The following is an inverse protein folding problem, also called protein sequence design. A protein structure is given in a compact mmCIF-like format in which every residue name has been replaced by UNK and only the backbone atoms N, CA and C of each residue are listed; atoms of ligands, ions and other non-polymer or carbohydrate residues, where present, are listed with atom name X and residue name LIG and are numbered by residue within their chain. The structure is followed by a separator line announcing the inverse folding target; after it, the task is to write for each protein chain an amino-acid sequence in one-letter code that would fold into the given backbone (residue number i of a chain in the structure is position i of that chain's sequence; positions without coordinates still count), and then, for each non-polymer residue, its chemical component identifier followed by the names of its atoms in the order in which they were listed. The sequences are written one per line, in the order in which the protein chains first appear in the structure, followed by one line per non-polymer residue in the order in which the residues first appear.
data_IF_937715292182
#
_entry.id   IF_937715292182
#
_cell.length_a   1.000
_cell.length_b   1.000
_cell.length_c   1.000
_cell.angle_alpha   90.00
_cell.angle_beta   90.00
_cell.angle_gamma   90.00
#
_symmetry.space_group_name_H-M   'P 1'
#
loop_
_entity.id
_entity.type
_entity.pdbx_description
1 polymer ?
#
# COMPACT_ATOMS: atom_id res chain seq x y z
N UNK A 1 -21.13 -17.90 -4.74
CA UNK A 1 -20.12 -17.66 -3.57
C UNK A 1 -19.85 -19.20 -2.67
N UNK A 2 -18.35 -19.09 -2.07
CA UNK A 2 -18.03 -20.05 -1.60
C UNK A 2 -17.47 -19.33 0.04
N UNK A 3 -18.33 -20.13 0.94
CA UNK A 3 -17.66 -19.51 2.40
C UNK A 3 -17.61 -20.62 3.12
N UNK A 4 -16.39 -20.55 3.47
CA UNK A 4 -15.95 -21.66 4.57
C UNK A 4 -15.07 -20.90 6.07
N UNK A 5 -15.91 -21.52 7.21
CA UNK A 5 -15.55 -20.58 8.43
C UNK A 5 -16.60 -20.26 9.58
N UNK A 6 -16.97 -20.55 10.67
CA UNK A 6 -17.44 -19.64 11.62
C UNK A 6 -17.75 -18.02 10.83
N UNK A 7 -19.18 -17.48 11.03
CA UNK A 7 -19.34 -16.44 10.52
C UNK A 7 -18.40 -15.57 9.06
N UNK A 8 -18.20 -16.76 7.89
CA UNK A 8 -17.72 -16.82 6.63
C UNK A 8 -18.40 -16.19 5.49
N UNK A 9 -19.19 -14.50 5.43
CA UNK A 9 -19.80 -14.67 4.12
C UNK A 9 -21.55 -14.15 4.55
N UNK A 10 -22.00 -13.88 6.25
CA UNK A 10 -23.36 -14.12 6.76
C UNK A 10 -24.24 -13.55 6.03
N UNK A 11 -23.49 -12.32 5.86
CA UNK A 11 -24.07 -10.64 5.21
C UNK A 11 -24.63 -10.40 4.27
N UNK A 12 -23.62 -11.92 2.97
CA UNK A 12 -24.16 -11.99 1.40
C UNK A 12 -25.93 -12.52 1.09
N UNK A 13 -26.32 -10.87 0.60
CA UNK A 13 -27.47 -10.77 -0.21
C UNK A 13 -27.40 -11.59 -1.24
N UNK A 14 -27.02 -10.26 -2.11
CA UNK A 14 -27.17 -10.34 -3.68
C UNK A 14 -25.79 -10.23 -4.40
N UNK A 15 -24.67 -10.22 -3.45
CA UNK A 15 -23.33 -10.29 -3.89
C UNK A 15 -23.21 -11.64 -5.00
N UNK A 16 -22.38 -11.65 -6.09
CA UNK A 16 -22.16 -13.46 -6.27
C UNK A 16 -20.29 -12.88 -6.76
N UNK A 17 -20.12 -14.34 -6.68
CA UNK A 17 -18.44 -14.66 -7.41
C UNK A 17 -17.81 -14.45 -5.62
N UNK A 18 -18.10 -14.58 -5.13
CA UNK A 18 -17.52 -14.23 -3.74
C UNK A 18 -16.79 -15.72 -3.26
N UNK A 19 -15.55 -15.73 -2.67
CA UNK A 19 -14.79 -16.29 -1.90
C UNK A 19 -14.72 -15.83 -0.70
N UNK A 20 -14.79 -16.95 0.46
CA UNK A 20 -14.56 -16.34 1.80
C UNK A 20 -14.24 -17.24 2.53
N UNK A 21 -12.64 -17.49 2.96
CA UNK A 21 -12.19 -18.33 4.25
C UNK A 21 -11.51 -18.34 5.30
N UNK A 22 -12.11 -18.64 6.39
CA UNK A 22 -11.50 -17.98 7.52
C UNK A 22 -12.91 -17.06 8.50
N UNK A 23 -12.46 -17.45 9.93
CA UNK A 23 -13.35 -16.93 10.76
C UNK A 23 -13.69 -15.45 10.24
N UNK A 24 -14.70 -15.08 10.25
CA UNK A 24 -15.52 -13.35 9.57
C UNK A 24 -14.49 -13.00 8.40
N UNK A 25 -14.27 -13.80 7.28
CA UNK A 25 -13.99 -13.42 6.14
C UNK A 25 -15.59 -13.03 5.48
N UNK A 26 -15.19 -12.12 5.02
CA UNK A 26 -16.63 -11.17 4.48
C UNK A 26 -17.72 -10.96 4.95
N UNK A 27 -17.33 -11.27 6.13
CA UNK A 27 -18.82 -10.98 7.31
C UNK A 27 -19.76 -9.95 6.46
N UNK A 28 -19.79 -8.64 6.60
CA UNK A 28 -20.03 -7.62 6.36
C UNK A 28 -20.89 -7.35 5.19
N UNK A 29 -20.46 -8.22 4.02
CA UNK A 29 -20.45 -8.06 2.74
C UNK A 29 -22.18 -8.34 2.20
N UNK A 30 -22.64 -7.01 1.81
CA UNK A 30 -23.78 -7.03 1.45
C UNK A 30 -24.32 -7.54 -0.23
N UNK A 31 -23.83 -6.72 -1.09
CA UNK A 31 -24.13 -6.15 -2.55
C UNK A 31 -22.70 -6.57 -3.31
N UNK A 32 -21.05 -7.01 -2.37
CA UNK A 32 -20.01 -6.64 -3.49
C UNK A 32 -20.46 -7.97 -3.77
N UNK A 33 -19.63 -8.21 -5.21
CA UNK A 33 -19.22 -9.48 -6.03
C UNK A 33 -17.78 -9.39 -6.09
N UNK A 34 -17.46 -10.38 -6.99
CA UNK A 34 -16.12 -10.90 -7.25
C UNK A 34 -14.96 -10.56 -5.86
N UNK A 35 -15.10 -10.53 -4.99
CA UNK A 35 -14.22 -10.87 -3.75
C UNK A 35 -13.70 -11.82 -3.08
N UNK A 36 -11.84 -12.04 -2.89
CA UNK A 36 -11.46 -13.17 -2.46
C UNK A 36 -11.02 -12.88 -1.20
N UNK A 37 -11.47 -13.11 -0.50
CA UNK A 37 -11.10 -12.98 1.35
C UNK A 37 -10.97 -14.48 1.83
N UNK A 38 -9.29 -14.43 1.97
CA UNK A 38 -8.53 -15.65 2.78
C UNK A 38 -8.00 -14.92 3.95
N UNK A 39 -8.31 -15.43 5.39
CA UNK A 39 -7.86 -15.06 6.44
C UNK A 39 -8.67 -14.86 7.17
N UNK A 40 -8.42 -14.98 8.96
CA UNK A 40 -9.17 -14.22 9.44
C UNK A 40 -9.64 -12.76 9.59
N UNK A 41 -10.60 -12.07 9.34
CA UNK A 41 -11.28 -11.14 9.40
C UNK A 41 -10.80 -10.03 7.84
N UNK A 42 -10.91 -11.12 7.17
CA UNK A 42 -10.08 -10.41 5.49
C UNK A 42 -11.37 -9.90 4.84
N UNK A 43 -11.30 -8.86 4.85
CA UNK A 43 -12.48 -7.57 3.79
C UNK A 43 -13.45 -8.11 4.99
N UNK A 44 -13.82 -8.22 6.21
CA UNK A 44 -14.41 -8.20 6.93
C UNK A 44 -15.65 -7.35 7.31
N UNK A 45 -15.17 -5.96 6.74
CA UNK A 45 -15.85 -4.85 7.03
C UNK A 45 -16.51 -4.18 6.02
N UNK A 46 -16.08 -5.18 4.47
CA UNK A 46 -16.55 -4.85 3.00
C UNK A 46 -17.56 -5.08 3.08
N UNK A 47 -18.97 -3.53 2.41
CA UNK A 47 -20.19 -3.70 2.05
C UNK A 47 -20.38 -4.12 0.99
N UNK A 48 -20.05 -3.06 -0.25
CA UNK A 48 -20.32 -3.46 -1.73
C UNK A 48 -18.98 -3.44 -2.18
N UNK A 49 -17.77 -3.06 -1.87
CA UNK A 49 -16.90 -2.89 -2.33
C UNK A 49 -16.26 -4.20 -3.53
N UNK A 50 -15.71 -3.90 -4.74
CA UNK A 50 -15.67 -4.80 -5.50
C UNK A 50 -14.77 -4.42 -6.73
N UNK A 51 -13.79 -5.38 -7.38
CA UNK A 51 -13.52 -6.66 -6.93
C UNK A 51 -12.48 -6.18 -6.15
N UNK A 52 -12.02 -7.12 -5.25
CA UNK A 52 -10.84 -6.97 -4.24
C UNK A 52 -10.64 -8.29 -4.29
N UNK A 53 -9.28 -8.62 -3.83
CA UNK A 53 -8.48 -9.83 -3.55
C UNK A 53 -7.44 -9.90 -1.78
N UNK A 54 -8.33 -9.77 -1.06
CA UNK A 54 -7.48 -9.86 0.06
C UNK A 54 -7.27 -11.40 0.64
N UNK A 55 -5.88 -11.93 1.51
CA UNK A 55 -5.21 -12.88 1.63
C UNK A 55 -4.46 -12.78 2.76
N UNK A 56 -4.59 -12.83 3.66
CA UNK A 56 -4.01 -12.53 4.97
C UNK A 56 -4.89 -12.37 6.13
N UNK A 57 -4.55 -12.46 7.69
CA UNK A 57 -5.55 -11.85 8.18
C UNK A 57 -5.24 -10.31 8.27
N UNK A 58 -6.55 -10.24 8.95
CA UNK A 58 -6.88 -8.72 7.98
C UNK A 58 -6.47 -7.55 7.22
N UNK A 59 -6.28 -8.56 6.23
CA UNK A 59 -5.98 -7.80 5.13
C UNK A 59 -7.50 -7.06 4.53
N UNK A 60 -7.23 -5.96 4.02
CA UNK A 60 -8.38 -5.37 3.30
C UNK A 60 -9.37 -5.30 4.74
N UNK A 61 -9.48 -5.45 5.72
CA UNK A 61 -10.34 -5.68 7.25
C UNK A 61 -11.11 -4.64 7.06
N UNK A 62 -10.67 -3.52 7.30
CA UNK A 62 -11.81 -2.50 7.65
C UNK A 62 -12.50 -1.61 6.04
N UNK A 63 -12.18 -2.27 4.50
CA UNK A 63 -13.13 -1.77 3.24
C UNK A 63 -14.25 -1.48 3.62
N UNK A 64 -14.88 -1.00 3.47
CA UNK A 64 -16.32 -0.54 2.69
C UNK A 64 -16.66 -0.62 1.88
N UNK A 65 -16.36 -0.03 0.92
CA UNK A 65 -17.04 0.34 -0.92
C UNK A 65 -15.22 0.11 -1.56
N UNK A 66 -14.10 0.66 -1.08
CA UNK A 66 -12.90 0.33 -1.77
C UNK A 66 -13.19 -0.35 -2.68
N UNK A 67 -12.75 -0.59 -4.28
CA UNK A 67 -12.88 -1.55 -5.09
C UNK A 67 -11.30 -1.50 -5.87
N UNK A 68 -11.72 -2.97 -6.56
CA UNK A 68 -10.09 -2.91 -7.71
C UNK A 68 -8.93 -3.30 -7.00
N UNK A 69 -8.96 -3.55 -5.36
CA UNK A 69 -7.79 -3.79 -4.18
C UNK A 69 -7.14 -5.27 -4.19
N UNK A 70 -6.05 -5.18 -4.24
CA UNK A 70 -5.20 -6.24 -4.19
C UNK A 70 -4.46 -6.88 -2.71
N UNK A 71 -4.70 -6.87 -1.63
CA UNK A 71 -3.77 -7.00 -0.41
C UNK A 71 -3.59 -8.86 -0.11
N UNK A 72 -2.14 -8.72 0.00
CA UNK A 72 -1.44 -10.22 -0.02
C UNK A 72 -0.64 -10.17 1.56
N UNK A 73 -1.27 -10.28 2.61
CA UNK A 73 0.18 -10.53 3.66
C UNK A 73 -0.74 -9.76 5.41
N UNK A 74 -0.25 -9.93 6.18
CA UNK A 74 -0.94 -9.59 7.50
C UNK A 74 -1.38 -8.07 7.50
N UNK A 75 -2.03 -7.77 8.22
CA UNK A 75 -2.56 -6.41 8.00
C UNK A 75 -2.45 -5.29 6.70
N UNK A 76 -2.27 -6.21 5.36
CA UNK A 76 -1.85 -5.96 4.17
C UNK A 76 -3.67 -4.32 3.74
N UNK A 77 -3.35 -3.14 3.35
CA UNK A 77 -4.21 -2.61 3.46
C UNK A 77 -5.19 -2.61 4.53
N UNK A 78 -4.89 -3.02 5.81
CA UNK A 78 -5.60 -3.17 7.04
C UNK A 78 -6.71 -1.87 6.95
N UNK A 79 -6.68 -0.94 7.08
CA UNK A 79 -7.07 0.35 7.24
C UNK A 79 -7.71 1.32 6.17
N UNK A 80 -7.33 0.80 4.76
CA UNK A 80 -8.43 1.36 3.62
C UNK A 80 -9.76 0.81 3.70
N UNK A 81 -10.46 2.20 3.80
CA UNK A 81 -11.75 2.21 3.72
C UNK A 81 -12.45 2.62 2.26
N UNK A 82 -12.27 3.18 1.93
CA UNK A 82 -12.81 3.63 0.29
C UNK A 82 -12.19 3.71 -0.51
N UNK A 83 -10.68 3.55 -0.92
CA UNK A 83 -9.92 3.75 -1.86
C UNK A 83 -10.31 2.74 -2.86
N UNK A 84 -9.47 3.24 -4.06
CA UNK A 84 -9.76 2.22 -5.12
C UNK A 84 -8.22 1.76 -5.28
N UNK A 85 -7.98 0.92 -6.52
CA UNK A 85 -7.12 0.46 -7.82
C UNK A 85 -5.66 0.01 -6.66
N UNK A 86 -5.36 -0.09 -5.43
CA UNK A 86 -4.36 -0.23 -4.56
C UNK A 86 -3.82 -1.90 -4.35
N UNK A 87 -2.40 -2.67 -4.58
CA UNK A 87 -1.53 -3.38 -4.62
C UNK A 87 -0.97 -3.12 -3.36
N UNK A 88 -1.11 -3.99 -2.57
CA UNK A 88 -0.08 -4.33 -1.21
C UNK A 88 0.28 -5.51 -0.62
N UNK A 89 1.38 -5.83 -0.90
CA UNK A 89 1.85 -7.24 -0.63
C UNK A 89 2.72 -7.07 0.18
N UNK A 90 2.77 -7.96 1.22
CA UNK A 90 3.72 -7.78 2.41
C UNK A 90 2.91 -7.75 3.99
N UNK A 91 3.57 -8.13 4.86
CA UNK A 91 2.84 -7.77 6.01
C UNK A 91 3.25 -6.12 5.92
N UNK A 92 1.71 -5.38 6.56
CA UNK A 92 1.54 -3.98 7.35
C UNK A 92 1.99 -3.20 6.00
N UNK A 93 1.95 -3.58 4.69
CA UNK A 93 2.30 -2.69 3.43
C UNK A 93 1.27 -1.97 3.17
N UNK A 94 1.09 -0.75 2.89
CA UNK A 94 0.28 0.27 3.11
C UNK A 94 -1.15 0.03 4.13
N UNK A 95 -0.29 -0.53 5.40
CA UNK A 95 -1.31 -0.37 6.76
C UNK A 95 -2.33 0.69 6.97
N UNK A 96 -1.47 2.01 6.81
CA UNK A 96 -2.50 3.01 7.38
C UNK A 96 -3.43 3.81 6.34
N UNK A 97 -3.23 3.60 4.80
CA UNK A 97 -3.95 4.13 3.65
C UNK A 97 -5.72 4.09 4.05
N UNK A 98 -6.23 5.07 3.71
CA UNK A 98 -7.32 5.17 4.16
C UNK A 98 -8.55 5.49 2.85
N UNK A 99 -7.53 6.61 2.23
CA UNK A 99 -8.15 7.53 0.90
C UNK A 99 -6.97 7.85 -0.36
N UNK A 100 -5.99 6.78 0.01
CA UNK A 100 -4.93 7.01 -0.90
C UNK A 100 -5.40 6.16 -2.62
N UNK A 101 -5.62 6.35 -4.02
CA UNK A 101 -5.75 5.92 -5.24
C UNK A 101 -4.63 4.65 -5.77
N UNK A 102 -4.65 3.93 -6.03
CA UNK A 102 -3.82 3.47 -7.57
C UNK A 102 -2.48 3.34 -7.18
N UNK A 103 -1.75 3.37 -6.03
CA UNK A 103 -0.95 3.08 -4.85
C UNK A 103 -0.30 1.28 -5.43
N UNK A 104 1.44 1.36 -5.50
CA UNK A 104 1.70 -0.46 -5.38
C UNK A 104 2.92 0.02 -4.98
N UNK A 105 2.40 -1.12 -3.45
CA UNK A 105 3.37 -2.02 -2.44
C UNK A 105 4.31 -2.84 -2.56
N UNK A 106 5.26 -3.59 -2.23
CA UNK A 106 5.60 -4.59 -2.20
C UNK A 106 6.71 -4.76 -1.47
N UNK A 107 6.38 -4.96 -0.10
CA UNK A 107 7.65 -5.42 0.82
C UNK A 107 6.97 -5.23 2.10
N UNK A 108 7.67 -5.89 3.26
CA UNK A 108 7.26 -5.60 4.70
C UNK A 108 6.58 -3.89 5.13
N UNK A 109 6.35 -3.27 5.82
CA UNK A 109 6.12 -1.89 5.79
C UNK A 109 5.92 -0.82 4.99
N UNK A 110 6.49 -1.73 3.66
CA UNK A 110 6.44 -1.28 2.25
C UNK A 110 5.40 0.41 2.07
N UNK A 111 5.51 1.75 2.06
CA UNK A 111 4.45 2.42 1.72
C UNK A 111 3.30 2.69 3.41
N UNK A 112 3.65 1.74 4.09
CA UNK A 112 3.08 1.76 5.57
C UNK A 112 2.02 3.03 6.16
N UNK A 113 2.86 4.36 6.14
CA UNK A 113 1.99 5.60 6.69
C UNK A 113 1.36 6.05 5.72
N UNK A 114 1.43 6.02 4.35
CA UNK A 114 0.20 6.66 3.42
C UNK A 114 -0.98 6.66 3.95
N UNK A 115 -1.19 7.93 3.91
CA UNK A 115 -3.16 8.53 4.32
C UNK A 115 -3.97 8.27 3.22
N UNK A 116 -3.41 9.57 2.41
CA UNK A 116 -4.32 10.19 1.00
C UNK A 116 -2.96 10.52 -0.17
N UNK A 117 -1.58 10.01 0.23
CA UNK A 117 -0.88 9.98 -0.94
C UNK A 117 -1.35 9.01 -2.74
N UNK A 118 -1.47 9.36 -3.71
CA UNK A 118 -1.63 8.77 -4.93
C UNK A 118 -1.06 8.18 -5.86
N UNK A 119 -0.98 7.63 -6.86
CA UNK A 119 -0.03 6.93 -7.87
C UNK A 119 1.75 6.55 -6.82
N UNK A 120 1.79 6.53 -6.05
CA UNK A 120 3.01 5.46 -5.46
C UNK A 120 3.45 4.57 -5.78
N UNK A 121 4.42 4.27 -5.97
CA UNK A 121 4.98 3.11 -6.51
C UNK A 121 6.01 2.86 -5.34
N UNK A 122 6.25 1.68 -4.22
CA UNK A 122 6.97 1.13 -3.11
C UNK A 122 7.37 -0.06 -3.30
N UNK A 123 8.86 -0.70 -3.81
CA UNK A 123 9.30 -2.32 -3.85
C UNK A 123 10.33 -2.38 -3.05
N UNK A 124 10.37 -2.42 -1.69
CA UNK A 124 11.21 -3.21 -0.43
C UNK A 124 11.07 -3.05 0.36
N UNK A 125 11.83 -3.39 1.64
CA UNK A 125 11.28 -2.93 2.95
C UNK A 125 11.42 -1.82 3.02
N UNK A 126 10.12 -1.46 4.07
CA UNK A 126 10.28 0.16 4.47
C UNK A 126 10.24 1.37 3.14
N UNK A 127 10.69 0.92 2.35
CA UNK A 127 10.08 1.68 0.75
C UNK A 127 8.79 2.73 0.79
N UNK A 128 9.73 3.71 0.93
CA UNK A 128 8.50 4.94 1.08
C UNK A 128 7.34 5.22 2.64
N UNK A 129 8.09 4.05 3.59
CA UNK A 129 7.61 4.06 4.99
C UNK A 129 6.67 5.53 5.53
N UNK A 130 7.55 6.27 5.33
CA UNK A 130 6.74 7.56 6.17
C UNK A 130 6.19 8.49 5.26
N UNK A 131 5.47 8.21 3.56
CA UNK A 131 5.04 9.03 3.01
C UNK A 131 3.57 9.23 3.91
N UNK A 132 2.77 10.75 3.43
CA UNK A 132 1.31 10.38 4.08
C UNK A 132 0.77 10.93 3.11
N UNK A 133 0.95 12.39 2.41
CA UNK A 133 0.19 12.76 1.68
C UNK A 133 0.55 12.70 0.11
N UNK A 134 2.12 12.68 0.08
CA UNK A 134 2.80 12.47 -1.35
C UNK A 134 2.31 11.63 -2.39
N UNK A 135 2.35 12.50 -3.58
CA UNK A 135 2.01 11.84 -5.00
C UNK A 135 2.93 11.36 -5.71
N UNK A 136 2.73 10.15 -6.38
CA UNK A 136 3.77 10.22 -8.12
C UNK A 136 5.14 9.60 -7.51
N UNK A 137 5.51 9.25 -6.10
CA UNK A 137 6.48 8.67 -5.93
C UNK A 137 7.05 7.32 -6.26
N UNK A 138 8.11 7.13 -7.05
CA UNK A 138 8.58 5.56 -6.89
C UNK A 138 10.03 5.58 -6.00
N UNK A 139 10.34 4.46 -5.37
CA UNK A 139 10.99 3.62 -4.61
C UNK A 139 11.27 2.47 -4.79
N UNK A 140 12.10 2.01 -5.22
CA UNK A 140 12.62 0.52 -5.50
C UNK A 140 14.07 0.40 -4.78
N UNK A 141 14.39 -0.26 -3.86
CA UNK A 141 14.87 -0.76 -3.01
C UNK A 141 14.64 -0.80 -1.31
N UNK A 142 15.59 -1.37 -0.37
CA UNK A 142 15.54 -1.20 0.74
C UNK A 142 15.40 -0.04 0.87
N UNK A 143 14.64 0.39 2.19
CA UNK A 143 14.27 2.28 3.18
C UNK A 143 14.82 2.75 1.79
N UNK A 144 14.85 3.07 0.34
CA UNK A 144 14.56 4.25 -0.61
C UNK A 144 13.18 4.75 -0.28
N UNK A 145 13.70 6.63 -0.14
CA UNK A 145 12.61 7.49 -0.22
C UNK A 145 11.91 7.05 1.23
N UNK A 146 12.94 5.88 2.11
CA UNK A 146 11.96 5.78 3.96
C UNK A 146 11.40 7.15 4.30
N UNK A 147 12.09 8.53 4.47
CA UNK A 147 12.22 9.52 5.20
C UNK A 147 10.81 10.44 4.74
N UNK A 148 10.45 10.36 3.67
CA UNK A 148 9.62 11.26 2.89
C UNK A 148 8.27 11.16 3.64
N UNK A 149 7.94 12.48 3.50
CA UNK A 149 6.64 12.97 3.47
C UNK A 149 5.72 13.57 3.09
N UNK A 150 6.15 14.96 2.31
CA UNK A 150 5.20 15.26 1.35
C UNK A 150 6.29 15.66 0.42
N UNK A 151 7.45 15.40 0.00
CA UNK A 151 8.03 15.28 -1.96
C UNK A 151 7.57 14.85 -2.40
N UNK A 152 6.65 14.94 -3.49
CA UNK A 152 6.09 14.60 -5.13
C UNK A 152 6.93 14.63 -6.10
N UNK A 153 6.51 13.44 -6.63
CA UNK A 153 7.49 12.75 -8.21
C UNK A 153 8.54 13.08 -8.07
N UNK A 154 9.20 12.04 -6.76
CA UNK A 154 10.55 11.38 -6.59
C UNK A 154 10.47 9.98 -7.24
N UNK A 155 11.81 10.05 -7.78
CA UNK A 155 12.03 8.65 -8.27
C UNK A 155 13.71 7.83 -7.66
N UNK A 156 13.33 6.77 -7.47
CA UNK A 156 15.07 6.57 -5.94
C UNK A 156 14.30 4.80 -6.48
N UNK A 157 15.87 4.66 -7.04
CA UNK A 157 16.12 3.59 -6.83
C UNK A 157 17.32 2.70 -6.79
N UNK A 158 17.40 2.16 -5.98
CA UNK A 158 18.71 1.43 -4.83
C UNK A 158 18.74 1.42 -3.30
N UNK A 159 18.84 0.82 -2.84
CA UNK A 159 19.08 0.98 -1.33
C UNK A 159 19.39 1.92 -0.43
N UNK A 160 18.43 2.38 0.12
CA UNK A 160 18.89 3.98 0.91
C UNK A 160 18.88 5.21 -0.40
N UNK A 161 18.32 4.84 -1.81
CA UNK A 161 18.40 6.19 -2.34
C UNK A 161 17.79 6.85 -1.59
N UNK A 162 17.42 8.29 -1.74
CA UNK A 162 17.39 9.68 -1.60
C UNK A 162 16.18 9.28 -0.11
N UNK A 163 16.60 8.48 1.27
CA UNK A 163 16.36 8.17 2.28
C UNK A 163 15.75 9.03 3.09
N UNK A 164 17.15 10.31 3.25
CA UNK A 164 16.75 11.40 3.97
C UNK A 164 15.81 12.29 3.86
N UNK A 165 15.11 12.10 2.30
CA UNK A 165 14.16 13.66 2.00
C UNK A 165 12.93 13.08 2.37
N UNK A 166 12.84 14.44 2.96
CA UNK A 166 11.22 14.94 3.79
C UNK A 166 10.60 15.46 3.21
N UNK A 167 10.85 16.71 1.94
CA UNK A 167 9.80 17.58 1.47
C UNK A 167 9.98 17.94 -0.17
N UNK A 168 11.84 17.30 -0.27
CA UNK A 168 12.04 18.01 -1.55
C UNK A 168 11.62 16.55 -2.74
N UNK A 169 10.86 17.36 -3.92
CA UNK A 169 10.48 16.91 -5.24
C UNK A 169 11.24 16.92 -6.21
N UNK A 170 10.90 16.26 -7.25
CA UNK A 170 11.49 15.89 -8.70
C UNK A 170 12.73 15.53 -8.78
N UNK A 171 12.67 14.95 -7.93
CA UNK A 171 14.55 14.49 -7.20
C UNK A 171 14.29 13.03 -8.33
N UNK A 172 15.43 12.59 -8.91
CA UNK A 172 16.25 11.27 -8.92
C UNK A 172 17.75 11.06 -8.68
N UNK A 173 17.64 9.66 -8.59
CA UNK A 173 18.10 9.35 -7.42
C UNK A 173 18.02 7.67 -7.69
N UNK A 174 19.64 7.39 -8.64
CA UNK A 174 19.92 6.28 -9.23
C UNK A 174 20.77 5.11 -8.84
N UNK A 175 20.81 4.38 -7.93
CA UNK A 175 22.17 4.14 -7.03
C UNK A 175 21.92 3.45 -5.52
N UNK A 176 22.29 3.19 -5.28
CA UNK A 176 22.93 2.85 -3.31
C UNK A 176 23.47 4.16 -3.06
N UNK A 177 22.52 4.81 -1.58
CA UNK A 177 22.72 6.25 -1.21
C UNK A 177 22.70 7.71 -1.94
N UNK A 178 22.31 7.38 -3.13
CA UNK A 178 22.33 8.29 -4.14
C UNK A 178 21.22 9.52 -3.46
N UNK A 179 21.91 10.65 -3.67
CA UNK A 179 21.37 11.80 -2.67
C UNK A 179 20.87 11.35 -1.23
N UNK A 180 22.00 10.33 -0.77
CA UNK A 180 20.50 10.14 0.84
C UNK A 180 20.97 10.70 1.78
N UNK A 181 21.83 12.38 1.92
CA UNK A 181 21.72 13.28 2.46
C UNK A 181 20.49 14.68 2.17
N UNK A 182 19.93 14.44 0.76
CA UNK A 182 19.04 15.40 0.34
C UNK A 182 17.92 15.42 1.41
N UNK A 183 17.77 16.65 2.22
CA UNK A 183 16.33 16.69 2.71
C UNK A 183 14.87 17.21 2.46
N UNK A 184 15.56 18.58 1.41
CA UNK A 184 14.60 19.40 1.13
C UNK A 184 14.60 19.97 -0.41
N UNK A 185 16.11 19.86 -0.70
CA UNK A 185 16.15 20.45 -2.18
C UNK A 185 15.45 19.56 -3.28
N UNK A 186 14.58 20.42 -4.05
CA UNK A 186 13.87 20.03 -5.46
C UNK A 186 14.98 20.05 -6.68
N UNK A 187 14.31 19.04 -7.85
CA UNK A 187 15.17 18.94 -8.99
C UNK A 187 16.53 18.84 -9.33
N UNK A 188 16.98 17.75 -8.37
CA UNK A 188 18.08 17.18 -8.47
C UNK A 188 18.04 15.55 -8.93
N UNK A 189 19.35 15.13 -10.27
CA UNK A 189 19.86 14.25 -10.94
C UNK A 189 20.56 13.70 -9.96
N UNK A 190 21.39 12.22 -9.75
CA UNK A 190 22.06 11.98 -9.12
C UNK A 190 22.18 10.31 -9.81
N UNK A 191 22.95 9.78 -10.20
CA UNK A 191 23.23 8.64 -10.81
C UNK A 191 24.38 7.78 -10.22
N UNK A 192 24.21 6.67 -9.96
CA UNK A 192 25.68 6.09 -9.34
C UNK A 192 25.59 6.01 -8.13
N UNK A 193 26.07 5.12 -7.32
CA UNK A 193 26.67 4.76 -5.88
C UNK A 193 27.19 5.99 -4.98
N UNK A 194 26.03 6.14 -4.18
CA UNK A 194 26.51 7.46 -3.37
C UNK A 194 26.61 9.02 -4.10
N UNK A 195 26.02 9.25 -5.18
CA UNK A 195 25.95 10.16 -5.90
C UNK A 195 25.40 11.36 -4.93
N UNK A 196 26.24 12.45 -5.16
CA UNK A 196 25.23 13.64 -4.42
C UNK A 196 24.70 13.37 -2.86
N UNK A 197 25.74 12.00 -2.27
CA UNK A 197 25.34 11.77 -1.34
C UNK A 197 25.78 12.78 -0.29
N UNK A 198 26.29 14.14 0.18
CA UNK A 198 26.18 15.16 0.43
C UNK A 198 25.95 16.18 0.52
N UNK A 199 25.03 16.25 -0.56
CA UNK A 199 24.38 17.22 -1.02
C UNK A 199 23.08 18.14 -0.11
#
# INVERSE_FOLDING_TARGET
NVAIGDEAGTAITTGDNNVAIGYTALDANTTGANNTAVGYASLGANTTGTPNTAVGRSALGANTTGGGNTAVGDLALGNNTTADGNTAVGRNSMNVNTEGHSNSALGDTALYRNTTGDSNTAVGFQALDHNTTADSNTAVGASALTANTTGATNVAVGDTALDANTTGSHNVALGVSALGANTTADDNVAVGRSALAAN
#
